data_IF_621148544755
#
_entry.id   IF_621148544755
#
_cell.length_a   1.000
_cell.length_b   1.000
_cell.length_c   1.000
_cell.angle_alpha   90.00
_cell.angle_beta   90.00
_cell.angle_gamma   90.00
#
_symmetry.space_group_name_H-M   'P 1'
#
loop_
_entity.id
_entity.type
_entity.pdbx_description
1 polymer ?
#
# COMPACT_ATOMS: atom_id res chain seq x y z
N UNK A 1 -20.72 25.76 -22.21
CA UNK A 1 -19.92 25.02 -21.16
C UNK A 1 -18.79 24.47 -21.75
N UNK A 2 -17.51 25.43 -21.70
CA UNK A 2 -16.14 23.96 -22.39
C UNK A 2 -16.15 22.76 -21.39
N UNK A 3 -15.68 21.94 -22.46
CA UNK A 3 -15.50 20.39 -22.21
C UNK A 3 -14.42 20.00 -21.08
N UNK A 4 -14.21 20.37 -20.06
CA UNK A 4 -13.14 20.56 -19.11
C UNK A 4 -12.35 18.98 -19.07
N UNK A 5 -11.42 19.23 -19.97
CA UNK A 5 -10.83 17.78 -20.11
C UNK A 5 -10.42 17.31 -19.06
N UNK A 6 -10.23 15.91 -18.39
CA UNK A 6 -9.30 15.22 -17.12
C UNK A 6 -7.77 15.41 -17.53
N UNK A 7 -7.86 14.86 -19.06
CA UNK A 7 -6.42 13.97 -19.49
C UNK A 7 -5.95 15.79 -20.19
N UNK A 8 -5.61 16.40 -18.74
CA UNK A 8 -4.59 17.44 -19.34
C UNK A 8 -3.13 17.05 -19.35
N UNK A 9 -2.23 18.03 -20.23
CA UNK A 9 -1.06 17.44 -20.15
C UNK A 9 -0.27 17.36 -18.54
N UNK A 10 -0.88 18.26 -17.40
CA UNK A 10 -0.04 18.38 -16.23
C UNK A 10 -0.96 16.84 -15.52
N UNK A 11 -1.92 16.27 -15.86
CA UNK A 11 -2.74 15.53 -15.17
C UNK A 11 -1.53 14.05 -15.79
N UNK A 12 -1.64 14.19 -17.31
CA UNK A 12 -0.81 12.85 -17.47
C UNK A 12 0.67 12.66 -17.21
N UNK A 13 1.04 13.66 -16.79
CA UNK A 13 2.53 13.69 -16.25
C UNK A 13 2.85 13.63 -14.76
N UNK A 14 1.67 13.79 -14.16
CA UNK A 14 1.52 13.67 -12.94
C UNK A 14 1.04 12.17 -12.62
N UNK A 15 0.08 11.43 -13.78
CA UNK A 15 -0.07 10.15 -13.79
C UNK A 15 1.10 9.20 -13.81
N UNK A 16 1.88 9.74 -14.63
CA UNK A 16 2.83 9.24 -15.58
C UNK A 16 3.99 8.89 -14.34
N UNK A 17 4.22 9.89 -13.78
CA UNK A 17 5.41 10.03 -12.41
C UNK A 17 4.94 9.62 -11.09
N UNK A 18 3.71 9.50 -10.65
CA UNK A 18 2.67 8.79 -9.95
C UNK A 18 3.04 7.11 -10.44
N UNK A 19 2.86 6.65 -11.26
CA UNK A 19 2.83 5.31 -11.83
C UNK A 19 4.01 4.87 -11.66
N UNK A 20 5.17 5.88 -12.04
CA UNK A 20 6.41 5.34 -11.84
C UNK A 20 7.36 5.57 -10.40
N UNK A 21 6.54 6.25 -9.31
CA UNK A 21 7.24 6.01 -8.56
C UNK A 21 7.02 5.03 -7.66
N UNK A 22 5.62 4.58 -7.62
CA UNK A 22 5.18 2.80 -7.39
C UNK A 22 5.63 1.75 -7.82
N UNK A 23 5.56 2.02 -9.30
CA UNK A 23 6.88 0.64 -9.65
C UNK A 23 7.87 0.66 -9.24
N UNK A 24 8.87 2.01 -9.08
CA UNK A 24 10.43 1.83 -8.45
C UNK A 24 10.27 1.68 -7.03
N UNK A 25 9.54 1.73 -6.07
CA UNK A 25 9.91 1.59 -5.28
C UNK A 25 9.20 0.18 -4.66
N UNK A 26 7.78 -0.46 -4.60
CA UNK A 26 7.38 -1.28 -4.63
C UNK A 26 7.94 -2.18 -5.35
N UNK A 27 8.59 -2.55 -6.33
CA UNK A 27 9.45 -3.27 -6.66
C UNK A 27 10.38 -4.10 -5.47
N UNK A 28 10.95 -3.49 -4.55
CA UNK A 28 11.79 -3.24 -3.33
C UNK A 28 11.36 -3.70 -2.01
N UNK A 29 9.85 -3.93 -2.52
CA UNK A 29 9.08 -4.27 -0.90
C UNK A 29 9.84 -5.19 -0.78
N UNK A 30 9.55 -6.86 -1.47
CA UNK A 30 9.59 -8.24 -1.06
C UNK A 30 10.98 -8.85 -1.10
N UNK A 31 12.00 -7.62 -1.39
CA UNK A 31 13.34 -8.30 -1.84
C UNK A 31 13.94 -7.90 -1.20
N UNK A 32 14.07 -6.35 -0.38
CA UNK A 32 14.67 -5.74 0.37
C UNK A 32 14.94 -6.80 1.66
N UNK A 33 13.59 -7.34 2.46
CA UNK A 33 13.72 -8.25 3.80
C UNK A 33 14.67 -9.66 3.01
N UNK A 34 14.45 -10.12 1.81
CA UNK A 34 14.99 -11.25 1.78
C UNK A 34 16.76 -10.88 1.37
N UNK A 35 16.89 -9.45 0.92
CA UNK A 35 18.74 -9.30 0.80
C UNK A 35 19.01 -9.24 2.06
N UNK A 36 18.69 -8.85 3.18
CA UNK A 36 19.32 -8.42 4.44
C UNK A 36 19.48 -9.95 5.34
N UNK A 37 18.37 -11.06 5.13
CA UNK A 37 18.60 -11.92 5.18
C UNK A 37 20.07 -12.84 4.86
N UNK A 38 19.94 -12.34 3.21
CA UNK A 38 21.14 -12.77 2.22
C UNK A 38 23.00 -12.28 3.07
N UNK A 39 22.13 -11.56 3.15
CA UNK A 39 23.85 -10.36 4.60
C UNK A 39 23.82 -10.61 5.76
N UNK A 40 22.88 -12.02 6.23
CA UNK A 40 23.18 -12.27 7.21
C UNK A 40 22.41 -11.36 8.90
N UNK A 41 21.33 -11.25 8.60
CA UNK A 41 20.78 -10.45 9.21
C UNK A 41 19.94 -11.34 10.08
N UNK A 42 19.16 -10.96 11.47
CA UNK A 42 18.43 -11.65 11.96
C UNK A 42 17.00 -11.43 11.56
N UNK A 43 15.86 -12.32 11.54
CA UNK A 43 14.55 -12.60 11.51
C UNK A 43 13.86 -11.09 11.99
N UNK A 44 14.07 -10.56 13.02
CA UNK A 44 13.58 -9.75 13.65
C UNK A 44 14.14 -8.00 12.87
N UNK A 45 15.74 -8.23 12.27
CA UNK A 45 16.16 -6.96 11.51
C UNK A 45 15.26 -7.28 10.24
N UNK A 46 15.04 -8.73 9.52
CA UNK A 46 14.22 -8.63 8.45
C UNK A 46 12.87 -7.83 8.67
N UNK A 47 12.00 -8.09 9.57
CA UNK A 47 10.96 -7.32 9.98
C UNK A 47 11.06 -6.24 10.45
N UNK A 48 12.19 -5.59 10.51
CA UNK A 48 12.21 -3.99 10.70
C UNK A 48 12.53 -3.12 9.81
N UNK A 49 13.16 -4.08 8.31
CA UNK A 49 13.29 -3.21 7.23
C UNK A 49 11.91 -2.83 7.05
N UNK A 50 10.73 -3.38 6.64
CA UNK A 50 9.24 -2.93 6.67
C UNK A 50 8.58 -2.13 7.53
N UNK A 51 8.85 -2.02 8.74
CA UNK A 51 8.36 -1.53 10.30
C UNK A 51 9.30 -0.37 10.58
N UNK A 52 10.33 0.30 10.06
CA UNK A 52 10.83 1.10 10.19
C UNK A 52 10.74 2.15 9.15
N UNK A 53 10.52 1.66 7.72
CA UNK A 53 9.93 2.42 6.84
C UNK A 53 8.40 3.04 7.36
N UNK A 54 7.81 2.00 7.41
CA UNK A 54 6.14 2.28 8.03
C UNK A 54 6.09 3.49 9.04
N UNK A 55 7.07 3.69 9.75
CA UNK A 55 7.22 4.48 10.93
C UNK A 55 7.68 5.57 10.54
N UNK A 56 8.48 5.84 9.22
CA UNK A 56 8.88 7.26 8.76
C UNK A 56 7.78 7.58 7.97
N UNK A 57 6.85 6.74 6.71
CA UNK A 57 6.01 7.41 6.36
C UNK A 57 5.05 7.53 7.37
N UNK A 58 4.50 7.29 8.21
CA UNK A 58 3.53 7.53 8.87
C UNK A 58 3.51 8.71 9.69
N UNK A 59 4.61 9.16 10.27
CA UNK A 59 4.94 10.17 11.09
C UNK A 59 5.20 11.32 10.23
N UNK A 60 5.77 11.28 8.85
CA UNK A 60 5.65 12.46 8.03
C UNK A 60 4.44 13.19 7.32
N UNK A 61 2.96 12.00 7.36
CA UNK A 61 2.28 12.64 6.52
C UNK A 61 1.15 14.05 7.46
N UNK A 62 1.59 13.99 8.72
CA UNK A 62 0.73 14.80 9.29
C UNK A 62 1.34 16.46 8.95
N UNK A 63 2.57 16.50 9.38
CA UNK A 63 3.74 17.38 9.12
C UNK A 63 2.82 18.04 7.42
N UNK A 64 3.38 17.10 6.38
CA UNK A 64 3.04 17.20 5.14
C UNK A 64 1.69 17.62 4.46
N UNK A 65 0.44 16.83 5.36
CA UNK A 65 -0.84 17.54 5.12
C UNK A 65 -0.90 18.97 5.27
N UNK A 66 -0.46 19.28 6.37
CA UNK A 66 -0.06 20.81 6.91
C UNK A 66 0.34 21.83 5.70
N UNK A 67 1.66 21.72 5.58
CA UNK A 67 2.33 22.10 4.71
C UNK A 67 2.05 22.34 3.66
N UNK A 68 1.37 21.71 2.62
CA UNK A 68 0.63 21.59 1.13
C UNK A 68 -0.37 22.54 1.44
N UNK A 69 -0.43 23.32 2.65
CA UNK A 69 -2.08 24.23 2.22
C UNK A 69 -1.63 25.22 1.39
N UNK A 70 -0.19 25.53 1.74
CA UNK A 70 0.83 26.31 1.29
C UNK A 70 1.35 26.51 -0.06
N UNK A 71 1.26 26.26 -0.72
CA UNK A 71 1.58 26.41 -2.72
C UNK A 71 2.98 25.99 -3.16
N UNK A 72 3.35 25.09 -2.36
CA UNK A 72 4.81 23.92 -2.64
C UNK A 72 4.53 22.93 -3.14
N UNK A 73 3.52 22.32 -2.99
CA UNK A 73 3.34 20.99 -3.77
C UNK A 73 4.04 20.72 -4.49
N UNK A 74 4.03 21.09 -5.61
CA UNK A 74 5.17 20.39 -6.72
C UNK A 74 6.85 20.24 -6.21
N UNK A 75 7.15 21.23 -5.86
CA UNK A 75 8.29 21.49 -5.10
C UNK A 75 8.95 20.38 -3.82
N UNK A 76 7.89 20.05 -3.13
CA UNK A 76 7.40 19.08 -2.14
C UNK A 76 7.94 17.04 -2.79
N UNK A 77 6.87 17.60 -4.22
CA UNK A 77 6.85 16.26 -4.72
C UNK A 77 8.27 15.70 -5.26
N UNK A 78 8.49 16.84 -6.04
CA UNK A 78 10.09 17.09 -6.60
C UNK A 78 10.68 16.38 -5.20
N UNK A 79 11.15 17.12 -4.57
CA UNK A 79 12.48 16.85 -4.11
C UNK A 79 12.17 15.20 -3.44
N UNK A 80 10.96 15.06 -2.90
CA UNK A 80 10.55 13.91 -2.36
C UNK A 80 10.68 12.39 -3.16
N UNK A 81 10.50 12.85 -4.04
CA UNK A 81 10.94 11.75 -5.75
C UNK A 81 12.27 11.67 -5.54
N UNK A 82 13.23 12.89 -5.36
CA UNK A 82 14.55 12.75 -5.98
C UNK A 82 15.18 12.31 -4.09
N UNK A 83 14.48 12.50 -3.14
CA UNK A 83 15.07 11.84 -2.16
C UNK A 83 14.94 10.09 -1.97
N UNK A 84 13.99 9.67 -2.43
CA UNK A 84 13.53 8.52 -3.21
C UNK A 84 14.25 7.83 -3.77
N UNK A 85 14.84 8.48 -4.76
CA UNK A 85 16.01 7.99 -6.02
C UNK A 85 17.19 7.72 -5.28
N UNK A 86 17.81 9.20 -4.57
CA UNK A 86 19.10 9.33 -3.91
C UNK A 86 18.96 8.21 -2.51
N UNK A 87 18.15 7.76 -1.79
CA UNK A 87 17.95 7.03 -0.99
C UNK A 87 18.04 5.58 -1.33
N UNK A 88 17.18 4.96 -2.46
CA UNK A 88 17.29 3.99 -3.18
C UNK A 88 19.07 3.60 -3.87
N UNK A 89 19.33 4.56 -4.42
CA UNK A 89 20.81 4.69 -4.91
C UNK A 89 21.71 4.24 -3.75
N UNK A 90 21.97 4.85 -2.38
CA UNK A 90 22.42 4.26 -1.49
C UNK A 90 22.50 2.57 -1.08
N UNK A 91 21.48 1.79 -1.20
CA UNK A 91 21.25 0.22 -0.84
C UNK A 91 22.58 -0.48 -1.25
N UNK A 92 22.79 -0.72 -2.60
CA UNK A 92 24.52 -1.36 -2.65
C UNK A 92 25.64 -0.94 -1.98
N UNK A 93 25.54 0.45 -1.78
CA UNK A 93 26.67 0.71 -1.13
C UNK A 93 26.58 0.06 0.43
N UNK A 94 25.49 -0.09 1.38
CA UNK A 94 25.34 -0.47 2.84
C UNK A 94 25.88 -2.08 3.11
N UNK A 95 26.32 -2.06 3.38
CA UNK A 95 26.98 -3.77 4.14
C UNK A 95 26.48 -3.93 5.32
N UNK A 96 26.39 -2.41 6.18
CA UNK A 96 25.71 -2.73 7.72
C UNK A 96 24.76 -2.40 8.16
N UNK A 97 23.97 -3.42 8.45
CA UNK A 97 22.66 -3.77 8.44
C UNK A 97 22.03 -2.67 9.08
N UNK A 98 22.42 -1.94 10.18
CA UNK A 98 21.48 -1.17 11.01
C UNK A 98 21.80 0.32 10.49
N UNK A 99 22.75 0.70 9.41
CA UNK A 99 22.70 1.44 8.75
C UNK A 99 21.61 1.27 7.23
N UNK A 100 21.47 0.60 6.71
CA UNK A 100 20.56 -0.03 5.54
C UNK A 100 18.61 0.23 6.82
N UNK A 101 19.49 -0.24 7.92
CA UNK A 101 17.98 -0.08 8.38
C UNK A 101 17.07 1.70 9.03
N UNK A 102 18.56 2.38 9.37
CA UNK A 102 18.35 3.79 9.62
C UNK A 102 17.96 4.66 8.03
N UNK A 103 18.66 4.23 7.19
CA UNK A 103 17.95 4.43 5.92
C UNK A 103 16.57 4.55 5.72
N UNK A 104 15.48 3.19 5.92
CA UNK A 104 14.45 2.75 5.73
C UNK A 104 13.70 3.65 6.32
N UNK A 105 13.76 4.46 7.38
CA UNK A 105 13.02 5.25 8.26
C UNK A 105 13.00 6.50 7.11
N UNK A 106 14.61 6.89 6.57
CA UNK A 106 14.18 8.23 5.92
C UNK A 106 13.69 7.65 4.31
N UNK A 107 13.77 6.90 4.04
CA UNK A 107 12.87 5.88 2.69
C UNK A 107 11.61 5.98 3.14
N UNK A 108 11.20 6.08 3.90
CA UNK A 108 9.46 5.86 4.35
C UNK A 108 8.75 7.30 4.40
N UNK A 109 9.86 8.33 4.82
CA UNK A 109 9.62 9.61 4.99
C UNK A 109 9.32 10.70 3.99
N UNK A 110 10.44 9.94 3.07
CA UNK A 110 10.50 10.26 1.45
C UNK A 110 9.30 10.22 0.53
N UNK A 111 8.57 8.55 0.73
CA UNK A 111 7.75 7.77 0.14
C UNK A 111 6.11 8.93 0.90
N UNK A 112 6.07 9.22 2.05
CA UNK A 112 5.37 9.13 2.94
C UNK A 112 4.90 10.89 1.92
N UNK A 113 5.54 11.80 1.88
CA UNK A 113 6.03 13.22 1.38
C UNK A 113 4.81 13.05 -0.10
N UNK A 114 6.51 12.36 -0.94
CA UNK A 114 5.94 12.06 -2.47
C UNK A 114 4.67 11.59 -2.97
N UNK A 115 4.14 10.53 -1.91
CA UNK A 115 2.33 10.09 -2.02
C UNK A 115 1.56 11.24 -1.59
N UNK A 116 1.90 11.75 -0.96
CA UNK A 116 0.72 12.69 0.22
C UNK A 116 0.88 14.08 -0.93
N UNK A 117 1.98 14.48 -1.59
CA UNK A 117 2.18 15.70 -2.33
C UNK A 117 1.24 15.59 -3.57
N UNK A 118 1.49 14.22 -4.46
CA UNK A 118 0.90 13.38 -5.43
C UNK A 118 -0.19 13.49 -5.65
N UNK A 119 -0.91 13.10 -4.77
CA UNK A 119 -2.47 13.03 -4.14
C UNK A 119 -2.72 13.79 -4.01
N UNK A 120 -2.51 15.31 -3.50
CA UNK A 120 -3.33 16.24 -3.27
C UNK A 120 -2.79 17.52 -4.53
N UNK A 121 -1.59 17.34 -5.63
CA UNK A 121 -1.44 17.83 -6.50
C UNK A 121 -2.47 17.94 -7.87
N UNK A 122 -2.92 16.32 -7.81
CA UNK A 122 -3.89 15.47 -8.69
C UNK A 122 -5.24 16.48 -8.31
N UNK A 123 -6.14 16.37 -7.35
CA UNK A 123 -6.69 17.26 -6.77
C UNK A 123 -6.86 18.64 -7.55
N UNK A 124 -6.09 19.91 -7.80
CA UNK A 124 -6.29 20.85 -8.71
C UNK A 124 -5.95 20.53 -9.96
N UNK A 125 -5.24 19.56 -10.83
CA UNK A 125 -6.02 19.42 -11.64
C UNK A 125 -6.97 18.85 -12.15
N UNK A 126 -7.69 18.49 -11.91
CA UNK A 126 -8.61 17.94 -12.24
C UNK A 126 -10.27 19.11 -11.91
N UNK A 127 -10.96 19.03 -12.82
CA UNK A 127 -12.20 19.95 -13.08
C UNK A 127 -13.51 19.54 -12.05
N UNK A 128 -13.34 20.14 -11.24
CA UNK A 128 -14.88 20.43 -9.95
C UNK A 128 -15.30 19.23 -10.19
N UNK A 129 -16.30 19.77 -11.40
CA UNK A 129 -17.74 18.93 -11.51
C UNK A 129 -17.22 17.57 -12.18
N UNK A 130 -15.73 16.91 -12.12
CA UNK A 130 -15.38 15.65 -12.37
C UNK A 130 -14.60 15.24 -11.76
N UNK A 131 -14.70 15.56 -10.44
CA UNK A 131 -13.17 15.27 -9.31
C UNK A 131 -13.28 13.97 -9.00
N UNK A 132 -14.30 12.93 -8.85
CA UNK A 132 -14.46 11.69 -8.52
C UNK A 132 -14.24 10.92 -9.83
N UNK A 133 -14.00 11.20 -10.77
CA UNK A 133 -13.59 10.68 -12.29
C UNK A 133 -12.77 10.30 -12.14
N UNK A 134 -12.02 11.84 -12.17
CA UNK A 134 -10.76 12.17 -12.55
C UNK A 134 -9.51 11.53 -11.23
N UNK A 135 -9.88 11.46 -10.06
CA UNK A 135 -9.96 10.65 -8.84
C UNK A 135 -9.54 9.38 -9.27
N UNK A 136 -10.64 8.59 -9.56
CA UNK A 136 -10.95 7.02 -10.39
C UNK A 136 -9.87 6.85 -10.79
N UNK A 137 -9.52 7.69 -12.14
CA UNK A 137 -8.25 7.70 -13.48
C UNK A 137 -6.69 7.47 -12.60
N UNK A 138 -6.95 8.40 -11.76
CA UNK A 138 -5.42 8.64 -11.03
C UNK A 138 -4.96 7.63 -10.22
N UNK A 139 -6.36 6.95 -9.05
CA UNK A 139 -6.00 5.76 -8.75
C UNK A 139 -5.35 4.30 -9.46
N UNK A 140 -5.79 4.46 -10.74
CA UNK A 140 -5.11 3.56 -11.51
C UNK A 140 -3.74 3.65 -11.55
N UNK A 141 -2.87 4.58 -11.89
CA UNK A 141 -1.67 4.83 -11.15
C UNK A 141 -0.77 4.04 -10.06
N UNK A 142 -1.75 4.19 -9.40
CA UNK A 142 -0.92 3.65 -7.93
C UNK A 142 -1.26 2.13 -7.97
N UNK A 143 -2.76 1.61 -8.00
CA UNK A 143 -3.18 -0.07 -8.22
C UNK A 143 -2.22 -0.80 -9.24
N UNK A 144 -2.15 -0.08 -10.35
CA UNK A 144 -1.69 -0.89 -11.07
C UNK A 144 -0.07 -1.05 -10.75
N UNK A 145 0.57 0.06 -10.94
CA UNK A 145 1.72 0.21 -10.25
C UNK A 145 1.83 -0.79 -8.62
N UNK A 146 1.56 -0.64 -8.09
CA UNK A 146 1.62 -1.66 -6.67
C UNK A 146 1.06 -3.08 -7.13
N UNK A 147 0.49 -3.75 -7.82
CA UNK A 147 0.34 -5.03 -8.26
C UNK A 147 1.10 -5.51 -8.92
N UNK A 148 1.77 -4.59 -10.03
CA UNK A 148 2.71 -5.32 -10.73
C UNK A 148 4.12 -5.38 -10.41
N UNK A 149 4.35 -3.96 -9.88
CA UNK A 149 6.13 -3.95 -8.99
C UNK A 149 6.77 -5.53 -8.26
N UNK A 150 6.14 -5.82 -7.60
CA UNK A 150 6.72 -6.66 -6.62
C UNK A 150 6.88 -8.05 -7.56
N UNK A 151 6.21 -8.41 -8.33
CA UNK A 151 6.22 -9.57 -9.52
C UNK A 151 7.80 -9.02 -10.49
N UNK A 152 7.75 -7.88 -10.91
CA UNK A 152 8.98 -7.59 -11.69
C UNK A 152 10.11 -7.23 -10.93
N UNK A 153 10.35 -6.65 -9.44
CA UNK A 153 11.19 -6.83 -8.64
C UNK A 153 11.91 -8.31 -8.38
N UNK A 154 11.10 -9.06 -8.32
CA UNK A 154 11.38 -10.79 -8.15
C UNK A 154 11.99 -11.12 -9.24
N UNK A 155 11.56 -10.64 -10.79
CA UNK A 155 12.03 -11.66 -11.65
C UNK A 155 13.63 -10.71 -12.18
N UNK A 156 13.47 -9.36 -11.49
CA UNK A 156 14.81 -9.22 -12.36
C UNK A 156 15.95 -9.28 -11.13
N UNK A 157 15.59 -8.99 -9.80
CA UNK A 157 16.06 -9.66 -8.65
C UNK A 157 16.73 -11.43 -8.68
N UNK A 158 15.96 -12.43 -9.13
CA UNK A 158 16.24 -13.50 -9.74
C UNK A 158 16.62 -14.19 -10.58
N UNK A 159 16.83 -13.31 -11.69
CA UNK A 159 17.19 -13.21 -13.50
C UNK A 159 18.55 -12.72 -13.21
N UNK A 160 19.08 -11.74 -12.49
CA UNK A 160 20.05 -10.61 -12.34
C UNK A 160 20.88 -10.60 -11.36
N UNK A 161 20.58 -9.57 -10.56
CA UNK A 161 21.02 -9.46 -9.40
C UNK A 161 20.47 -8.30 -8.62
N UNK A 162 20.81 -7.68 -7.21
CA UNK A 162 20.19 -7.00 -6.19
C UNK A 162 20.70 -5.30 -6.77
N UNK A 163 22.03 -5.16 -7.47
CA UNK A 163 22.14 -4.35 -7.68
C UNK A 163 21.74 -3.75 -8.87
N UNK A 164 21.15 -4.66 -9.76
CA UNK A 164 20.36 -4.30 -11.45
C UNK A 164 19.12 -4.02 -10.97
N UNK A 165 18.24 -4.66 -9.96
CA UNK A 165 17.08 -4.26 -9.12
C UNK A 165 17.31 -2.83 -8.96
N UNK A 166 17.93 -2.56 -7.77
CA UNK A 166 18.12 -1.01 -7.55
C UNK A 166 18.21 -0.20 -8.07
N UNK A 167 19.58 0.28 -9.22
CA UNK A 167 19.71 0.51 -10.44
C UNK A 167 18.39 0.92 -11.15
N UNK A 168 17.62 -0.35 -11.67
CA UNK A 168 16.43 -0.47 -12.48
C UNK A 168 15.03 0.87 -11.73
N UNK A 169 15.41 0.47 -10.45
CA UNK A 169 14.06 1.43 -9.37
C UNK A 169 14.85 2.54 -9.49
N UNK A 170 15.90 3.00 -9.66
CA UNK A 170 16.43 4.70 -9.41
C UNK A 170 16.25 5.23 -11.14
N UNK A 171 16.71 4.45 -11.70
CA UNK A 171 16.05 4.87 -13.24
C UNK A 171 14.32 5.35 -13.35
N UNK A 172 13.59 4.45 -12.96
CA UNK A 172 12.22 4.95 -12.61
C UNK A 172 12.06 6.08 -11.62
N UNK A 173 12.72 6.66 -10.61
CA UNK A 173 12.35 7.46 -9.70
C UNK A 173 13.04 8.47 -10.36
N UNK A 174 14.37 8.42 -11.07
CA UNK A 174 14.29 9.53 -12.29
C UNK A 174 13.48 9.94 -13.12
N UNK A 175 12.71 8.82 -14.01
CA UNK A 175 11.92 9.45 -14.99
C UNK A 175 10.34 9.97 -14.11
N UNK A 176 10.29 9.64 -12.77
CA UNK A 176 9.35 10.34 -12.59
C UNK A 176 9.85 11.61 -12.03
N UNK A 177 11.07 11.47 -11.52
CA UNK A 177 11.19 13.47 -11.36
C UNK A 177 10.82 14.17 -12.39
N UNK A 178 11.56 13.65 -13.74
CA UNK A 178 11.91 14.34 -14.83
C UNK A 178 9.97 14.43 -15.15
N UNK A 179 9.19 13.58 -15.07
CA UNK A 179 7.96 13.69 -15.40
C UNK A 179 7.31 15.01 -14.53
N UNK A 180 7.69 15.04 -12.73
CA UNK A 180 7.00 15.64 -12.32
C UNK A 180 7.83 17.49 -12.64
N UNK A 181 8.78 17.62 -13.52
CA UNK A 181 9.28 19.03 -13.76
C UNK A 181 8.36 19.83 -15.32
N UNK A 182 7.48 18.69 -15.83
CA UNK A 182 6.48 19.03 -16.64
C UNK A 182 5.21 19.23 -16.38
N UNK A 183 4.93 18.92 -14.96
CA UNK A 183 3.56 19.39 -14.28
C UNK A 183 3.98 20.77 -13.96
N UNK A 184 2.45 21.48 -15.11
CA UNK A 184 2.59 22.91 -14.67
C UNK A 184 1.59 23.00 -13.25
N UNK A 185 2.12 23.68 -11.83
CA UNK A 185 1.06 23.83 -10.84
C UNK A 185 0.41 24.96 -11.07
N UNK A 186 -1.38 24.78 -11.21
CA UNK A 186 -2.07 26.15 -10.76
C UNK A 186 -1.86 26.60 -9.70
N UNK A 187 -1.94 27.95 -9.58
CA UNK A 187 -1.22 28.51 -8.35
C UNK A 187 -2.78 28.46 -7.64
N UNK A 188 -2.99 27.58 -6.26
CA UNK A 188 -4.28 27.36 -5.50
C UNK A 188 -4.64 29.09 -4.97
N UNK A 189 -5.83 29.69 -5.51
CA UNK A 189 -6.44 30.61 -5.19
C UNK A 189 -7.12 30.73 -4.27
N UNK A 190 -7.08 29.96 -3.09
CA UNK A 190 -7.71 30.08 -2.15
C UNK A 190 -7.04 29.34 -0.95
N UNK A 191 -6.87 30.68 -0.23
CA UNK A 191 -6.39 30.78 0.99
C UNK A 191 -7.20 30.01 2.01
N UNK A 192 -6.96 29.14 2.55
CA UNK A 192 -7.07 28.22 3.41
C UNK A 192 -6.62 28.99 4.77
N UNK A 193 -7.90 29.22 5.63
CA UNK A 193 -7.50 29.81 6.78
C UNK A 193 -6.55 28.74 7.68
N UNK A 194 -5.23 28.67 8.32
CA UNK A 194 -4.77 27.83 8.93
C UNK A 194 -5.40 27.25 10.43
N UNK A 195 -5.73 26.33 10.63
CA UNK A 195 -6.09 25.30 11.93
C UNK A 195 -4.89 24.92 12.72
N UNK A 196 -5.06 25.40 13.75
CA UNK A 196 -3.59 25.72 14.53
C UNK A 196 -3.46 23.54 14.12
N UNK A 197 -2.06 23.20 14.51
CA UNK A 197 -1.54 22.08 13.99
C UNK A 197 -1.64 21.04 15.50
N UNK A 198 -2.46 20.23 14.70
CA UNK A 198 -3.16 19.09 15.74
C UNK A 198 -2.97 17.52 15.23
N UNK A 199 -1.44 17.05 15.84
CA UNK A 199 -1.15 15.86 15.10
C UNK A 199 -2.29 14.98 15.05
N UNK A 200 -2.57 14.50 16.00
CA UNK A 200 -3.88 13.15 16.03
C UNK A 200 -4.92 13.75 15.37
N UNK A 201 -5.45 14.65 15.02
CA UNK A 201 -6.64 14.89 14.38
C UNK A 201 -6.23 14.78 13.14
N UNK A 202 -4.89 14.77 12.38
CA UNK A 202 -4.25 14.95 11.14
C UNK A 202 -4.45 13.55 11.04
N UNK A 203 -4.02 12.62 11.80
CA UNK A 203 -3.76 11.34 11.41
C UNK A 203 -4.86 10.06 11.60
N UNK A 204 -5.34 10.75 12.20
CA UNK A 204 -7.32 9.76 12.59
C UNK A 204 -8.22 10.59 12.75
N UNK A 205 -9.22 10.21 11.89
CA UNK A 205 -10.67 10.69 11.79
C UNK A 205 -11.54 9.77 12.66
N UNK A 206 -11.92 10.18 13.77
CA UNK A 206 -13.10 9.12 14.70
C UNK A 206 -14.17 8.72 13.86
N UNK A 207 -14.68 9.48 13.34
CA UNK A 207 -16.06 8.14 12.79
C UNK A 207 -15.47 7.36 12.14
N UNK A 208 -14.35 6.85 11.21
CA UNK A 208 -13.53 6.01 10.91
C UNK A 208 -13.28 4.87 11.30
N UNK A 209 -13.42 4.79 12.97
CA UNK A 209 -12.66 3.94 13.57
C UNK A 209 -12.57 2.67 13.15
N UNK A 210 -13.76 2.04 13.56
CA UNK A 210 -13.88 0.55 12.78
C UNK A 210 -13.68 0.09 10.89
N UNK A 211 -13.66 0.85 10.12
CA UNK A 211 -13.48 0.65 9.06
C UNK A 211 -11.75 0.62 9.47
N UNK A 212 -10.97 1.55 10.02
CA UNK A 212 -9.70 1.68 9.91
C UNK A 212 -8.71 0.32 10.63
N UNK A 213 -9.89 -0.17 11.81
CA UNK A 213 -9.45 -0.65 13.14
C UNK A 213 -9.44 -2.05 11.96
N UNK A 214 -9.98 -2.62 10.86
CA UNK A 214 -10.81 -3.64 10.41
C UNK A 214 -9.18 -3.30 8.99
N UNK A 215 -8.74 -2.19 8.37
CA UNK A 215 -7.74 -2.32 8.03
C UNK A 215 -6.52 -2.99 8.47
N UNK A 216 -6.51 -2.41 9.53
CA UNK A 216 -5.28 -2.68 10.60
C UNK A 216 -4.91 -4.51 10.26
N UNK A 217 -5.98 -4.89 11.26
CA UNK A 217 -6.04 -6.27 11.10
C UNK A 217 -5.98 -7.14 9.78
N UNK A 218 -6.36 -6.62 8.67
CA UNK A 218 -6.58 -7.36 7.50
C UNK A 218 -5.84 -6.95 6.79
N UNK A 219 -4.36 -6.22 6.98
CA UNK A 219 -3.21 -5.85 6.49
C UNK A 219 -2.31 -6.96 6.82
N UNK A 220 -2.32 -7.18 8.44
CA UNK A 220 -1.51 -8.29 9.32
C UNK A 220 -1.28 -9.25 8.08
N UNK A 221 -1.93 -10.29 7.20
CA UNK A 221 -2.22 -10.91 6.39
C UNK A 221 -1.26 -10.52 5.49
N UNK A 222 -1.07 -9.51 4.39
CA UNK A 222 -0.81 -9.01 3.39
C UNK A 222 0.85 -9.01 4.07
N UNK A 223 1.09 -7.86 5.10
CA UNK A 223 2.28 -7.58 5.75
C UNK A 223 3.22 -9.08 5.75
N UNK A 224 2.98 -10.20 6.43
CA UNK A 224 3.52 -11.43 6.45
C UNK A 224 3.42 -11.94 4.86
N UNK A 225 2.83 -11.71 3.86
CA UNK A 225 3.42 -12.05 2.40
C UNK A 225 4.26 -11.27 1.49
N UNK A 226 3.68 -9.82 2.43
CA UNK A 226 5.43 -9.12 1.46
C UNK A 226 6.75 -9.33 2.15
N UNK A 227 6.69 -9.27 3.54
CA UNK A 227 8.15 -9.70 3.95
C UNK A 227 8.69 -10.94 4.04
N UNK A 228 7.88 -12.36 3.74
CA UNK A 228 8.21 -13.11 4.41
C UNK A 228 8.07 -14.45 2.89
N UNK A 229 7.03 -13.80 2.23
CA UNK A 229 7.11 -15.18 1.17
C UNK A 229 8.18 -15.62 -0.06
N UNK A 230 8.83 -14.51 -0.35
CA UNK A 230 10.35 -14.91 -0.81
C UNK A 230 11.19 -15.51 -0.15
N UNK A 231 11.22 -15.68 0.97
CA UNK A 231 12.05 -16.15 2.00
C UNK A 231 11.45 -17.60 2.48
N UNK A 232 10.17 -18.03 2.41
CA UNK A 232 9.30 -19.39 2.53
C UNK A 232 9.46 -19.58 1.07
N UNK A 233 9.80 -19.03 0.08
CA UNK A 233 9.70 -19.78 -1.31
C UNK A 233 11.01 -20.32 -1.52
N UNK A 234 12.20 -19.68 -1.03
CA UNK A 234 13.38 -20.26 -0.90
C UNK A 234 13.64 -21.32 -0.02
N UNK A 235 12.89 -21.26 0.90
CA UNK A 235 13.49 -22.13 2.09
C UNK A 235 12.58 -23.51 1.54
N UNK A 236 11.48 -23.54 1.14
CA UNK A 236 11.07 -24.37 0.46
C UNK A 236 11.27 -25.36 -1.04
N UNK A 237 12.07 -24.56 -1.94
CA UNK A 237 12.75 -24.86 -3.38
C UNK A 237 11.64 -24.11 -4.20
N UNK A 238 10.75 -23.21 -4.15
CA UNK A 238 9.69 -23.12 -4.81
C UNK A 238 10.33 -21.64 -5.87
N UNK A 239 10.49 -22.15 -7.29
CA UNK A 239 11.32 -21.60 -8.34
C UNK A 239 10.41 -20.28 -8.82
N UNK A 240 9.35 -20.29 -8.77
CA UNK A 240 8.32 -19.39 -9.38
C UNK A 240 7.60 -17.95 -7.95
N UNK A 241 8.06 -17.49 -7.64
CA UNK A 241 7.14 -16.77 -6.62
C UNK A 241 6.88 -15.68 -6.75
N UNK A 242 7.16 -14.90 -7.86
CA UNK A 242 7.17 -13.76 -8.91
C UNK A 242 5.07 -14.36 -8.77
N UNK A 243 5.51 -15.29 -9.21
CA UNK A 243 3.82 -15.94 -10.19
C UNK A 243 2.83 -15.23 -9.09
N UNK A 244 2.90 -15.48 -7.37
CA UNK A 244 1.91 -15.87 -7.00
C UNK A 244 1.58 -14.32 -6.59
N UNK A 245 2.26 -12.78 -6.74
CA UNK A 245 2.22 -11.18 -7.08
C UNK A 245 1.33 -11.40 -8.40
N UNK A 246 1.79 -11.77 -9.40
CA UNK A 246 1.28 -11.60 -10.70
C UNK A 246 0.00 -12.20 -10.55
N UNK A 247 -0.12 -13.48 -10.28
CA UNK A 247 -1.58 -13.77 -10.25
C UNK A 247 -2.65 -13.29 -9.44
N UNK A 248 -1.99 -13.31 -8.18
CA UNK A 248 -2.51 -12.48 -6.90
C UNK A 248 -2.94 -10.77 -7.84
N UNK A 249 -2.37 -10.24 -8.48
CA UNK A 249 -2.72 -9.10 -9.12
C UNK A 249 -3.64 -8.88 -10.23
N UNK A 250 -4.12 -9.71 -11.41
CA UNK A 250 -4.53 -10.17 -12.44
C UNK A 250 -6.19 -10.67 -11.62
N UNK A 251 -6.04 -11.62 -10.73
CA UNK A 251 -7.38 -12.00 -9.63
C UNK A 251 -8.11 -10.53 -9.58
N UNK A 252 -6.79 -9.87 -8.77
CA UNK A 252 -7.73 -8.87 -8.21
C UNK A 252 -8.32 -7.56 -8.96
N UNK A 253 -7.30 -7.84 -10.35
CA UNK A 253 -8.15 -6.54 -10.99
C UNK A 253 -9.40 -7.36 -11.39
N UNK A 254 -9.49 -8.45 -12.00
CA UNK A 254 -10.14 -9.10 -12.83
C UNK A 254 -11.36 -9.17 -12.28
N UNK A 255 -11.43 -9.03 -11.00
CA UNK A 255 -13.05 -9.61 -9.89
C UNK A 255 -13.47 -8.26 -9.79
N UNK A 256 -12.54 -6.84 -9.25
CA UNK A 256 -13.34 -5.69 -9.25
C UNK A 256 -14.79 -4.99 -9.56
N UNK A 257 -14.87 -5.19 -11.32
CA UNK A 257 -16.18 -5.24 -11.47
C UNK A 257 -17.32 -5.77 -10.58
N UNK A 258 -17.42 -6.97 -10.66
CA UNK A 258 -17.80 -8.08 -9.66
C UNK A 258 -18.01 -7.42 -8.59
N UNK A 259 -17.33 -7.02 -8.10
CA UNK A 259 -16.80 -6.82 -6.19
C UNK A 259 -17.97 -5.74 -6.14
N UNK A 260 -17.37 -4.66 -6.93
CA UNK A 260 -18.30 -3.16 -6.96
C UNK A 260 -19.65 -3.27 -7.30
N UNK A 261 -19.75 -4.10 -8.49
CA UNK A 261 -21.73 -3.98 -7.98
C UNK A 261 -21.97 -5.02 -6.93
N UNK A 262 -21.06 -5.59 -6.56
CA UNK A 262 -21.83 -6.59 -5.41
C UNK A 262 -22.04 -5.49 -3.85
N UNK A 263 -20.93 -4.79 -3.69
CA UNK A 263 -20.86 -3.50 -3.01
C UNK A 263 -21.54 -3.12 -3.36
N UNK A 264 -22.03 -2.06 -4.32
CA UNK A 264 -23.48 -1.14 -4.31
C UNK A 264 -24.50 -1.87 -3.99
N UNK A 265 -24.96 -3.28 -4.16
CA UNK A 265 -26.21 -4.43 -4.01
C UNK A 265 -26.50 -4.07 -2.64
N UNK A 266 -25.16 -4.36 -2.31
CA UNK A 266 -25.57 -5.32 -0.63
C UNK A 266 -25.23 -4.43 0.46
N UNK A 267 -24.13 -3.84 0.36
CA UNK A 267 -23.25 -3.02 1.12
C UNK A 267 -22.15 -3.88 1.73
N UNK A 268 -21.27 -3.33 2.17
CA UNK A 268 -19.70 -3.65 2.71
C UNK A 268 -19.73 -4.95 3.73
N UNK A 269 -21.06 -5.41 4.51
CA UNK A 269 -20.89 -6.62 5.38
C UNK A 269 -20.24 -7.94 4.56
N UNK A 270 -21.59 -8.52 3.49
CA UNK A 270 -21.35 -9.90 3.13
C UNK A 270 -20.13 -10.29 2.01
N UNK A 271 -19.39 -8.90 1.55
CA UNK A 271 -18.44 -8.96 0.35
C UNK A 271 -17.11 -9.21 1.01
N UNK A 272 -17.13 -8.37 2.62
CA UNK A 272 -16.24 -8.47 3.08
C UNK A 272 -15.44 -9.65 3.74
N UNK A 273 -16.83 -10.36 4.41
CA UNK A 273 -16.77 -11.60 4.82
C UNK A 273 -16.45 -12.32 4.53
N UNK A 274 -17.00 -12.44 2.85
CA UNK A 274 -16.54 -13.64 2.08
C UNK A 274 -15.13 -13.33 1.70
N UNK A 275 -15.07 -12.29 1.01
CA UNK A 275 -13.21 -11.59 0.62
C UNK A 275 -12.59 -12.40 2.07
N UNK A 276 -12.76 -12.17 3.41
CA UNK A 276 -12.09 -12.02 4.53
C UNK A 276 -11.89 -14.43 4.59
N UNK A 277 -13.06 -14.78 4.03
CA UNK A 277 -12.81 -15.84 4.13
C UNK A 277 -11.99 -16.59 3.04
N UNK A 278 -12.02 -15.51 2.23
CA UNK A 278 -10.77 -16.29 0.91
C UNK A 278 -9.56 -15.88 1.37
N UNK A 279 -9.28 -14.52 1.99
CA UNK A 279 -7.85 -14.51 2.12
C UNK A 279 -7.38 -15.46 3.47
N UNK A 280 -8.28 -15.90 4.61
CA UNK A 280 -7.93 -17.11 5.10
C UNK A 280 -7.48 -18.17 4.64
N UNK A 281 -8.29 -19.10 3.90
CA UNK A 281 -8.12 -20.12 3.16
C UNK A 281 -7.16 -20.10 2.23
N UNK A 282 -6.75 -18.47 1.27
CA UNK A 282 -5.27 -18.50 0.96
C UNK A 282 -4.07 -18.65 1.86
N UNK A 283 -4.30 -17.98 3.07
CA UNK A 283 -2.43 -18.19 3.88
C UNK A 283 -2.55 -19.37 4.48
N UNK A 284 -3.87 -20.45 4.85
CA UNK A 284 -3.18 -21.79 5.26
C UNK A 284 -3.16 -22.39 4.06
N UNK A 285 -3.59 -22.46 2.67
CA UNK A 285 -3.20 -23.20 1.79
C UNK A 285 -1.45 -22.51 1.45
N UNK A 286 -1.34 -21.50 1.12
CA UNK A 286 -0.03 -20.85 1.38
C UNK A 286 1.13 -21.88 2.46
N UNK A 287 0.92 -21.77 3.48
CA UNK A 287 1.35 -22.82 4.63
C UNK A 287 1.90 -23.96 4.26
N UNK A 288 1.16 -24.83 3.36
CA UNK A 288 1.08 -25.78 3.01
C UNK A 288 1.99 -25.93 1.69
N UNK A 289 1.78 -24.78 1.27
CA UNK A 289 2.81 -24.69 -0.08
C UNK A 289 4.12 -25.44 -0.37
N UNK A 290 4.19 -26.06 -1.48
CA UNK A 290 5.61 -26.77 -1.79
C UNK A 290 5.71 -26.76 -3.12
N UNK A 291 5.25 -26.24 -4.06
CA UNK A 291 5.42 -26.43 -5.31
C UNK A 291 4.35 -24.98 -6.16
N UNK A 292 4.77 -24.71 -6.94
CA UNK A 292 4.21 -24.04 -7.89
C UNK A 292 2.31 -24.11 -7.86
N UNK A 293 2.03 -24.73 -8.09
CA UNK A 293 0.76 -25.12 -8.14
C UNK A 293 -0.17 -24.95 -6.61
N UNK A 294 0.66 -25.07 -5.86
CA UNK A 294 -0.19 -24.64 -4.31
C UNK A 294 0.47 -23.33 -4.44
N UNK A 295 1.25 -22.66 -4.48
CA UNK A 295 1.83 -20.74 -4.73
C UNK A 295 0.15 -20.61 -5.97
N UNK A 296 0.30 -21.00 -6.84
CA UNK A 296 -0.72 -20.39 -7.94
C UNK A 296 -2.35 -20.45 -7.17
N UNK A 297 -3.03 -21.78 -6.42
CA UNK A 297 -4.07 -21.80 -6.25
C UNK A 297 -4.22 -20.53 -4.43
N UNK A 298 -3.09 -20.27 -4.05
CA UNK A 298 -3.15 -19.69 -2.72
C UNK A 298 -2.85 -18.48 -3.62
N UNK A 299 -2.28 -17.88 -4.61
CA UNK A 299 -2.47 -16.77 -5.48
C UNK A 299 -3.78 -15.91 -5.89
N UNK A 300 -4.26 -16.77 -6.32
CA UNK A 300 -5.59 -16.90 -6.96
C UNK A 300 -6.71 -16.92 -5.80
N UNK A 301 -7.06 -17.03 -4.64
CA UNK A 301 -7.67 -16.94 -3.27
C UNK A 301 -7.21 -15.75 -2.89
N UNK A 302 -5.59 -15.02 -2.34
CA UNK A 302 -5.53 -13.73 -1.92
C UNK A 302 -6.01 -12.90 -3.04
N UNK A 303 -5.73 -12.75 -4.11
CA UNK A 303 -6.15 -11.65 -5.09
C UNK A 303 -7.84 -11.44 -4.86
N UNK A 304 -8.47 -13.18 -5.17
CA UNK A 304 -10.04 -12.78 -5.03
C UNK A 304 -10.21 -11.79 -3.42
N UNK A 305 -9.46 -12.34 -2.33
CA UNK A 305 -9.83 -12.38 -1.20
C UNK A 305 -9.11 -10.93 -0.85
N UNK A 306 -7.70 -10.63 -0.61
CA UNK A 306 -7.60 -9.65 -0.14
C UNK A 306 -7.49 -8.20 -0.84
N UNK A 307 -7.30 -8.80 -2.29
CA UNK A 307 -7.55 -7.55 -3.92
C UNK A 307 -9.16 -7.37 -3.88
N UNK A 308 -10.08 -7.57 -2.92
CA UNK A 308 -11.45 -6.92 -2.70
C UNK A 308 -11.74 -6.63 -1.61
N UNK A 309 -11.23 -7.22 -0.48
CA UNK A 309 -11.50 -6.73 0.97
C UNK A 309 -10.94 -5.47 1.26
N UNK A 310 -9.57 -4.99 0.62
CA UNK A 310 -9.28 -3.85 1.06
C UNK A 310 -9.54 -2.23 0.04
N UNK A 311 -9.96 -2.39 -1.20
CA UNK A 311 -11.00 -1.44 -2.11
C UNK A 311 -12.54 -1.37 -0.88
N UNK A 312 -13.04 -2.45 -0.32
CA UNK A 312 -14.46 -2.69 0.08
C UNK A 312 -14.23 -1.31 1.23
N UNK A 313 -13.10 -1.86 1.93
CA UNK A 313 -12.62 -0.78 3.33
C UNK A 313 -12.55 0.14 2.91
N UNK A 314 -11.83 0.59 1.78
CA UNK A 314 -11.32 1.80 1.43
C UNK A 314 -12.60 3.06 1.43
N UNK A 315 -13.67 2.80 0.49
CA UNK A 315 -14.85 2.82 0.47
C UNK A 315 -16.01 2.99 1.22
N UNK A 316 -15.79 1.33 2.50
CA UNK A 316 -16.59 2.50 3.58
C UNK A 316 -16.20 2.83 4.26
N UNK A 317 -14.69 3.61 4.34
CA UNK A 317 -14.22 4.54 4.93
C UNK A 317 -14.89 5.68 4.87
N UNK A 318 -14.47 6.06 3.74
CA UNK A 318 -14.73 7.53 3.20
C UNK A 318 -16.59 7.51 3.02
N UNK A 319 -17.53 6.49 2.95
CA UNK A 319 -18.69 6.71 2.77
C UNK A 319 -19.16 7.15 4.26
N UNK A 320 -18.71 6.54 5.29
CA UNK A 320 -18.69 7.16 6.64
C UNK A 320 -18.71 8.64 7.07
N UNK A 321 -17.81 9.06 6.34
CA UNK A 321 -18.27 10.44 6.55
C UNK A 321 -18.42 11.96 5.63
N UNK A 322 -18.76 12.93 5.99
CA UNK A 322 -19.19 14.03 4.79
C UNK A 322 -18.14 14.18 3.66
N UNK A 323 -18.41 14.99 2.14
CA UNK A 323 -18.03 15.46 1.32
C UNK A 323 -16.16 16.26 2.28
N UNK A 324 -16.21 16.51 2.71
CA UNK A 324 -15.78 17.71 3.38
C UNK A 324 -14.27 16.76 4.47
N UNK A 325 -15.08 15.70 4.91
CA UNK A 325 -13.86 15.18 5.64
C UNK A 325 -13.38 13.63 4.93
N UNK A 326 -13.92 13.79 3.67
CA UNK A 326 -13.78 12.35 2.60
C UNK A 326 -11.89 12.23 2.65
N UNK A 327 -10.89 13.78 2.58
CA UNK A 327 -9.22 13.93 2.88
C UNK A 327 -8.86 13.06 4.03
N UNK A 328 -9.88 13.46 4.78
CA UNK A 328 -9.48 13.43 6.01
C UNK A 328 -9.65 11.25 6.75
N UNK A 329 -10.68 10.76 6.03
CA UNK A 329 -10.78 9.27 6.29
C UNK A 329 -9.92 8.74 5.23
N UNK A 330 -9.82 9.09 3.86
CA UNK A 330 -8.69 7.87 3.03
C UNK A 330 -7.24 8.23 4.40
N UNK A 331 -7.03 9.41 4.32
CA UNK A 331 -5.82 9.47 5.40
C UNK A 331 -5.42 8.60 6.30
N UNK A 332 -6.64 8.57 7.41
CA UNK A 332 -6.99 7.20 8.42
C UNK A 332 -6.83 6.14 7.46
N UNK A 333 -7.75 5.81 6.56
CA UNK A 333 -7.40 4.50 5.97
C UNK A 333 -6.20 3.85 5.73
N UNK A 334 -4.98 4.63 4.83
CA UNK A 334 -4.10 4.61 4.65
C UNK A 334 -2.85 4.43 5.85
N UNK A 335 -3.14 5.62 6.76
CA UNK A 335 -2.30 5.47 7.92
C UNK A 335 -2.70 3.62 8.56
N UNK A 336 -3.99 2.96 8.61
CA UNK A 336 -4.24 2.16 9.21
C UNK A 336 -3.44 1.05 8.23
N UNK A 337 -3.44 1.24 7.11
CA UNK A 337 -2.99 0.47 6.59
C UNK A 337 -1.03 0.30 6.15
N UNK A 338 -0.48 1.00 6.17
CA UNK A 338 1.33 0.97 7.08
C UNK A 338 1.30 0.97 8.63
N UNK A 339 0.35 1.23 9.53
CA UNK A 339 0.19 0.58 10.31
C UNK A 339 0.51 -0.85 10.93
N UNK A 340 -0.86 -1.31 9.94
CA UNK A 340 -0.89 -2.90 10.12
C UNK A 340 0.49 -3.67 9.06
N UNK A 341 0.75 -3.00 7.89
CA UNK A 341 1.93 -3.76 7.83
C UNK A 341 2.99 -3.43 8.22
N UNK A 342 3.63 -2.09 9.30
CA UNK A 342 4.64 -2.04 9.88
C UNK A 342 4.58 -3.18 11.55
N UNK A 343 3.94 -3.53 11.64
CA UNK A 343 3.40 -4.13 12.89
C UNK A 343 3.45 -5.50 12.97
N UNK A 344 2.83 -5.72 11.44
CA UNK A 344 2.73 -7.34 10.99
C UNK A 344 4.34 -7.76 10.62
N UNK A 345 4.93 -6.54 9.95
CA UNK A 345 6.33 -7.08 9.90
C UNK A 345 7.23 -6.92 10.99
N UNK A 346 7.17 -5.80 12.21
CA UNK A 346 7.88 -6.48 13.42
C UNK A 346 7.51 -7.49 14.27
N UNK A 347 6.06 -7.60 14.47
CA UNK A 347 5.82 -8.66 15.37
C UNK A 347 5.88 -10.43 14.50
N UNK A 348 6.20 -10.65 13.38
CA UNK A 348 5.95 -11.80 12.88
C UNK A 348 7.33 -11.54 13.09
N UNK A 349 8.65 -10.30 12.92
CA UNK A 349 9.82 -10.53 12.39
C UNK A 349 10.38 -11.24 13.86
N UNK A 350 10.11 -11.37 15.41
CA UNK A 350 10.46 -11.71 16.24
C UNK A 350 10.11 -12.94 16.13
N UNK A 351 8.22 -13.47 15.70
CA UNK A 351 7.97 -15.03 16.01
C UNK A 351 8.77 -15.31 14.75
N UNK A 352 9.23 -15.59 13.42
CA UNK A 352 10.28 -15.96 12.93
C UNK A 352 11.48 -16.41 13.79
N UNK A 353 12.15 -16.17 14.78
CA UNK A 353 13.05 -16.26 15.70
C UNK A 353 12.51 -17.72 16.66
N UNK A 354 11.53 -17.99 16.21
CA UNK A 354 11.17 -19.34 17.31
C UNK A 354 10.05 -20.41 17.10
N UNK A 355 9.17 -19.85 15.90
CA UNK A 355 8.41 -19.95 14.56
C UNK A 355 8.50 -20.82 13.16
N UNK A 356 8.40 -21.47 12.79
CA UNK A 356 8.10 -21.66 11.22
C UNK A 356 7.93 -20.77 10.41
N UNK A 357 8.15 -20.37 9.27
CA UNK A 357 7.20 -19.66 7.99
C UNK A 357 5.97 -20.10 7.97
N UNK A 358 5.87 -21.34 8.15
CA UNK A 358 4.29 -22.38 7.88
C UNK A 358 2.98 -21.52 8.60
N UNK A 359 3.87 -21.65 9.98
CA UNK A 359 3.04 -21.93 11.24
C UNK A 359 2.75 -20.37 11.37
N UNK A 360 3.39 -19.16 10.79
CA UNK A 360 3.60 -17.71 10.89
C UNK A 360 2.47 -17.39 9.65
N UNK A 361 2.09 -17.86 8.86
CA UNK A 361 1.29 -18.33 7.71
C UNK A 361 -0.24 -18.38 8.37
N UNK A 362 -0.02 -19.86 8.99
CA UNK A 362 -1.29 -20.05 9.80
C UNK A 362 -1.69 -19.44 10.98
N UNK A 363 -0.85 -18.87 11.53
CA UNK A 363 -1.29 -18.06 12.69
C UNK A 363 -1.68 -16.51 12.05
N UNK A 364 -1.07 -16.29 10.93
CA UNK A 364 -1.66 -14.79 10.76
C UNK A 364 -2.93 -14.58 9.62
N UNK A 365 -3.22 -16.14 9.34
CA UNK A 365 -4.47 -16.34 8.16
C UNK A 365 -5.68 -15.93 9.48
N UNK A 366 -5.55 -16.28 10.82
CA UNK A 366 -6.82 -16.17 11.56
C UNK A 366 -7.04 -14.70 11.80
N UNK A 367 -6.54 -13.68 11.27
CA UNK A 367 -6.46 -12.08 11.05
C UNK A 367 -7.54 -12.05 10.46
N UNK A 368 -7.95 -12.84 9.23
CA UNK A 368 -9.00 -12.55 8.39
C UNK A 368 -10.29 -13.07 9.10
N UNK A 369 -10.48 -14.11 9.82
CA UNK A 369 -11.19 -14.12 10.63
C UNK A 369 -12.11 -13.57 11.75
N UNK A 370 -10.82 -13.05 12.07
CA UNK A 370 -11.29 -11.68 13.24
C UNK A 370 -11.86 -10.53 12.60
N UNK A 371 -11.60 -10.14 11.17
CA UNK A 371 -12.21 -9.78 10.47
C UNK A 371 -13.66 -10.22 10.25
N UNK A 372 -13.75 -11.21 9.87
CA UNK A 372 -15.29 -11.93 9.12
C UNK A 372 -16.15 -12.00 10.67
N UNK A 373 -15.75 -12.22 12.02
CA UNK A 373 -16.26 -11.74 12.64
C UNK A 373 -16.86 -10.85 13.42
N UNK A 374 -16.10 -9.27 13.31
CA UNK A 374 -15.86 -8.43 13.35
C UNK A 374 -16.79 -7.58 13.14
N UNK A 375 -17.05 -7.94 11.47
CA UNK A 375 -18.00 -7.48 10.52
C UNK A 375 -19.34 -8.24 11.05
N UNK A 376 -19.52 -9.61 11.12
CA UNK A 376 -20.53 -10.00 11.39
C UNK A 376 -21.57 -9.02 12.46
N UNK A 377 -20.55 -9.37 13.00
CA UNK A 377 -21.54 -8.32 14.57
C UNK A 377 -22.14 -7.29 13.95
N UNK A 378 -21.11 -6.21 13.52
CA UNK A 378 -21.67 -4.98 13.01
C UNK A 378 -22.77 -5.11 12.54
N UNK A 379 -22.58 -6.22 11.42
CA UNK A 379 -23.95 -6.31 10.61
C UNK A 379 -25.22 -6.53 11.67
N UNK A 380 -25.02 -7.40 12.44
CA UNK A 380 -26.38 -8.45 13.01
C UNK A 380 -26.99 -6.64 14.49
N UNK A 381 -25.78 -5.92 14.71
CA UNK A 381 -26.18 -4.55 14.99
C UNK A 381 -26.93 -3.42 14.13
N UNK A 382 -26.53 -3.20 13.20
CA UNK A 382 -27.20 -2.77 12.14
C UNK A 382 -28.73 -3.62 11.77
N UNK A 383 -28.96 -4.80 11.45
CA UNK A 383 -30.24 -5.39 11.35
C UNK A 383 -31.29 -4.90 12.62
N UNK A 384 -30.19 -4.88 13.65
CA UNK A 384 -30.97 -4.40 14.78
C UNK A 384 -32.04 -3.28 15.13
N UNK A 385 -30.47 -2.45 14.77
CA UNK A 385 -31.38 -0.98 14.67
C UNK A 385 -32.02 -0.40 13.53
N UNK A 386 -32.60 -1.29 12.64
CA UNK A 386 -33.17 -1.26 11.40
C UNK A 386 -34.91 -1.77 11.34
N UNK A 387 -34.88 -2.92 12.35
CA UNK A 387 -35.95 -3.83 12.69
C UNK A 387 -36.48 -2.97 14.07
N UNK A 388 -36.29 -1.55 14.41
CA UNK A 388 -36.94 -1.09 15.77
C UNK A 388 -37.11 0.45 15.03
#
# INVERSE_FOLDING_TARGET
>A
MKNQRIFSKPFIFLFVSNFLVFIGFDMLLPILPAYLLSINASTIQVGLVTTLFTIGAVLIRPFVGYYLIDNQRKSLAIGASAALMIITMLYPFLNFVWLFLLLRIFHGAAWGVSTTANSTMVVDLIPKSRLGEGMGYFSISTTVGAIISPSIGILIYESFSFDVLIWSSVVLSLLAVIALQFVKASPTTVKREKKPFRFLDMIFEREVWFPALLTVITTLGFGAVITFLVLFGKQKGIDHIFLFFLINATVATLIRPFTGKWYDKKGPWSIIIVSAMLGFLSLVILSYASNDISLIIAAILFGAGYGTVMPCLQTWTVQKVSEEKSGAANATFFSSFDVGLGVSAFVLGIFAEWISLEMIFRIVSLSFIVVAVLVYKDYLKEKKLKNI
#
